data_IF_534314626246
#
_entry.id   IF_534314626246
#
_cell.length_a   1.000
_cell.length_b   1.000
_cell.length_c   1.000
_cell.angle_alpha   90.00
_cell.angle_beta   90.00
_cell.angle_gamma   90.00
#
_symmetry.space_group_name_H-M   'P 1'
#
loop_
_entity.id
_entity.type
_entity.pdbx_description
1 polymer ?
#
# COMPACT_ATOMS: atom_id res chain seq x y z
N UNK A 1 -24.71 -14.65 -32.23
CA UNK A 1 -23.96 -13.25 -32.23
C UNK A 1 -22.84 -13.71 -30.55
N UNK A 2 -21.64 -14.48 -30.46
CA UNK A 2 -21.25 -14.77 -29.48
C UNK A 2 -20.71 -13.52 -28.66
N UNK A 3 -21.29 -12.67 -27.94
CA UNK A 3 -20.35 -11.84 -27.09
C UNK A 3 -19.12 -11.75 -26.61
N UNK A 4 -17.77 -11.74 -27.41
CA UNK A 4 -16.75 -11.93 -27.20
C UNK A 4 -16.74 -10.80 -25.71
N UNK A 5 -16.07 -11.36 -24.91
CA UNK A 5 -15.98 -10.61 -23.17
C UNK A 5 -14.70 -9.93 -24.21
N UNK A 6 -14.29 -9.15 -23.80
CA UNK A 6 -13.34 -8.24 -24.04
C UNK A 6 -13.07 -8.66 -22.89
N UNK A 7 -11.69 -8.78 -23.10
CA UNK A 7 -10.58 -9.66 -21.55
C UNK A 7 -9.95 -8.08 -21.28
N UNK A 8 -10.79 -7.70 -19.80
CA UNK A 8 -9.53 -6.19 -19.60
C UNK A 8 -8.17 -6.18 -19.68
N UNK A 9 -8.24 -5.03 -19.88
CA UNK A 9 -6.07 -4.60 -20.25
C UNK A 9 -5.25 -5.26 -19.12
N UNK A 10 -4.23 -6.21 -19.43
CA UNK A 10 -3.21 -6.50 -18.31
C UNK A 10 -2.65 -4.85 -18.46
N UNK A 11 -2.96 -4.40 -17.29
CA UNK A 11 -2.18 -3.15 -16.90
C UNK A 11 -0.96 -3.44 -16.03
N UNK A 12 -0.86 -4.56 -15.73
CA UNK A 12 0.70 -5.02 -14.83
C UNK A 12 1.51 -4.18 -15.67
N UNK A 13 2.48 -3.75 -14.49
CA UNK A 13 4.06 -2.80 -15.53
C UNK A 13 4.72 -3.99 -16.33
N UNK A 14 5.45 -4.18 -17.21
CA UNK A 14 5.49 -1.99 -18.05
C UNK A 14 4.42 -1.67 -18.69
N UNK A 15 3.27 -2.66 -19.20
CA UNK A 15 2.63 -2.31 -19.61
C UNK A 15 1.67 -0.48 -19.47
N UNK A 16 1.30 0.35 -20.23
CA UNK A 16 0.89 1.55 -19.86
C UNK A 16 -0.56 1.28 -18.56
N UNK A 17 -0.53 2.32 -17.63
CA UNK A 17 -0.19 3.53 -17.95
C UNK A 17 1.24 3.85 -17.13
N UNK A 18 1.91 2.63 -16.47
CA UNK A 18 3.49 2.68 -15.90
C UNK A 18 4.50 3.19 -16.98
N UNK A 19 5.23 3.93 -15.97
CA UNK A 19 6.24 4.58 -16.58
C UNK A 19 7.20 4.59 -15.64
N UNK A 20 8.37 4.21 -15.88
CA UNK A 20 9.73 3.52 -15.65
C UNK A 20 10.36 4.45 -15.02
N UNK A 21 10.97 4.21 -13.42
CA UNK A 21 11.37 4.32 -12.07
C UNK A 21 12.85 5.11 -12.65
N UNK A 22 13.67 5.92 -12.77
CA UNK A 22 14.88 5.98 -12.45
C UNK A 22 15.69 6.30 -11.08
N UNK A 23 16.40 4.81 -11.03
CA UNK A 23 17.37 5.30 -9.75
C UNK A 23 18.06 6.13 -9.29
N UNK A 24 18.21 6.37 -8.68
CA UNK A 24 19.16 7.91 -8.08
C UNK A 24 19.24 7.82 -6.66
N UNK A 25 19.38 6.33 -6.38
CA UNK A 25 19.59 5.63 -5.11
C UNK A 25 19.08 5.79 -3.14
N UNK A 26 18.24 6.72 -3.67
CA UNK A 26 17.77 7.25 -2.41
C UNK A 26 16.33 6.40 -1.96
N UNK A 27 16.11 6.59 -1.14
CA UNK A 27 14.62 5.47 -0.02
C UNK A 27 13.94 6.35 0.64
N UNK A 28 13.31 5.22 1.37
CA UNK A 28 12.31 5.45 2.73
C UNK A 28 12.57 4.21 3.21
N UNK A 29 11.96 4.24 4.64
CA UNK A 29 11.62 3.87 5.70
C UNK A 29 10.59 3.94 5.78
N UNK A 30 9.64 2.73 5.98
CA UNK A 30 8.04 3.12 5.80
C UNK A 30 7.47 1.87 7.12
N UNK A 31 6.50 2.40 7.86
CA UNK A 31 5.90 1.84 9.27
C UNK A 31 4.45 1.28 8.52
N UNK A 32 4.35 0.12 8.80
CA UNK A 32 2.90 -0.78 8.95
C UNK A 32 2.79 -1.31 9.92
N UNK A 33 1.07 -1.40 10.05
CA UNK A 33 0.37 -1.90 11.33
C UNK A 33 0.24 -3.36 11.01
N UNK A 34 1.34 -4.18 11.89
CA UNK A 34 0.84 -5.72 11.93
C UNK A 34 -0.19 -6.27 12.10
N UNK A 35 -1.38 -7.14 11.47
CA UNK A 35 -1.61 -7.91 12.10
C UNK A 35 -1.23 -8.70 13.01
N UNK A 36 -2.05 -8.51 14.55
CA UNK A 36 -1.84 -9.09 15.81
C UNK A 36 -2.15 -11.41 15.48
N UNK A 37 -2.65 -11.46 14.40
CA UNK A 37 -2.76 -12.71 14.20
C UNK A 37 -2.06 -13.29 13.02
N UNK A 38 -0.86 -12.76 12.73
CA UNK A 38 -0.29 -12.83 12.17
C UNK A 38 1.77 -13.66 12.70
N UNK A 39 1.68 -14.92 12.13
CA UNK A 39 2.76 -15.43 12.30
C UNK A 39 3.89 -15.01 11.51
N UNK A 40 4.07 -14.39 10.40
CA UNK A 40 4.93 -13.61 9.42
C UNK A 40 4.33 -11.80 9.81
N UNK A 41 5.25 -10.99 9.87
CA UNK A 41 4.39 -9.54 9.91
C UNK A 41 3.93 -9.35 9.15
N UNK A 42 2.67 -9.17 8.57
CA UNK A 42 1.85 -8.65 7.20
C UNK A 42 1.09 -7.49 8.07
N UNK A 43 0.62 -6.37 6.73
CA UNK A 43 -0.49 -5.66 7.14
C UNK A 43 -1.86 -5.89 7.99
N UNK A 44 -2.11 -5.21 8.71
CA UNK A 44 -3.84 -5.31 9.29
C UNK A 44 -4.45 -5.57 8.25
N UNK A 45 -4.85 -6.75 8.54
CA UNK A 45 -6.14 -7.68 7.41
C UNK A 45 -7.42 -8.29 8.30
N UNK A 46 -6.93 -8.32 9.48
CA UNK A 46 -8.19 -8.74 10.15
C UNK A 46 -8.79 -7.63 11.20
N UNK A 47 -8.29 -6.42 11.14
CA UNK A 47 -8.63 -5.59 11.70
C UNK A 47 -10.27 -4.71 10.82
N UNK A 48 -11.49 -4.68 11.39
CA UNK A 48 -12.49 -4.14 11.03
C UNK A 48 -12.68 -3.09 11.10
N UNK A 49 -13.11 -2.33 9.93
CA UNK A 49 -13.15 -0.22 9.44
C UNK A 49 -11.54 0.20 10.11
N UNK A 50 -10.19 0.02 9.80
CA UNK A 50 -9.31 0.09 9.70
C UNK A 50 -7.97 -0.63 9.30
N UNK A 51 -8.79 -1.76 8.32
CA UNK A 51 -7.32 -2.66 7.17
C UNK A 51 -6.89 -2.29 6.01
N UNK A 52 -5.84 -2.05 6.46
CA UNK A 52 -4.98 -1.43 4.96
C UNK A 52 -4.66 -2.29 4.18
N UNK A 53 -4.35 -1.76 2.84
CA UNK A 53 -3.81 -2.78 1.72
C UNK A 53 -2.34 -3.03 1.08
N UNK A 54 -1.56 -1.76 1.87
CA UNK A 54 -0.19 -1.52 1.87
C UNK A 54 0.52 -1.75 3.08
N UNK A 55 1.72 -2.61 3.26
CA UNK A 55 2.56 -3.37 1.69
C UNK A 55 1.33 -4.36 1.00
N UNK A 56 1.62 -4.28 0.12
CA UNK A 56 0.89 -5.43 -0.99
C UNK A 56 1.57 -6.22 -1.64
N UNK A 57 1.94 -6.74 -0.95
CA UNK A 57 2.78 -7.62 -1.19
C UNK A 57 3.12 -8.67 -2.00
N UNK A 58 1.55 -9.05 -2.57
CA UNK A 58 1.36 -9.88 -3.33
C UNK A 58 0.91 -9.38 -4.90
N UNK A 59 1.04 -8.25 -5.20
CA UNK A 59 1.02 -7.57 -6.44
C UNK A 59 2.41 -6.86 -6.12
N UNK A 60 3.01 -6.56 -5.17
CA UNK A 60 4.38 -5.27 -5.04
C UNK A 60 4.02 -4.31 -5.71
N UNK A 61 2.66 -3.57 -5.02
CA UNK A 61 2.32 -2.57 -5.48
C UNK A 61 2.59 -1.38 -3.92
N UNK A 62 2.82 -0.41 -3.77
CA UNK A 62 2.60 1.18 -3.05
C UNK A 62 1.83 1.84 -3.49
N UNK A 63 0.66 1.94 -2.28
CA UNK A 63 -0.08 3.44 -3.03
C UNK A 63 -1.47 3.29 -4.41
N UNK A 64 -1.26 1.93 -4.62
CA UNK A 64 -2.20 1.79 -5.76
C UNK A 64 -3.70 1.47 -5.60
N UNK A 65 -3.73 0.11 -4.52
CA UNK A 65 -4.83 0.18 -3.95
C UNK A 65 -4.92 1.09 -2.60
N UNK A 66 -4.02 1.13 -1.99
CA UNK A 66 -4.62 2.28 -0.61
C UNK A 66 -3.97 4.15 -0.98
N UNK A 67 -4.68 4.62 0.17
CA UNK A 67 -4.32 6.27 -0.30
C UNK A 67 -3.15 6.59 1.09
N UNK A 68 -2.17 5.40 1.41
CA UNK A 68 -1.41 5.86 2.14
C UNK A 68 0.15 6.40 1.92
N UNK A 69 0.59 7.76 2.79
CA UNK A 69 1.37 8.78 2.09
C UNK A 69 2.27 8.65 1.60
N UNK A 70 0.65 10.12 0.47
CA UNK A 70 0.61 10.36 -0.62
C UNK A 70 2.01 11.29 -1.08
N UNK A 71 2.68 11.86 0.10
CA UNK A 71 4.09 12.79 0.35
C UNK A 71 5.17 12.17 -0.47
N UNK A 72 5.08 10.44 0.23
CA UNK A 72 6.66 9.57 -0.05
C UNK A 72 6.41 9.19 -1.25
N UNK A 73 5.24 8.85 -2.30
CA UNK A 73 5.27 8.45 -2.93
C UNK A 73 5.74 9.47 -3.95
N UNK A 74 4.38 10.85 -3.64
CA UNK A 74 5.17 11.92 -4.83
C UNK A 74 6.90 12.08 -4.71
N UNK A 75 7.76 12.26 -3.56
CA UNK A 75 8.95 12.48 -3.33
C UNK A 75 9.39 11.12 -3.86
N UNK A 76 9.11 10.02 -3.76
CA UNK A 76 10.00 8.77 -4.72
C UNK A 76 10.21 9.11 -5.90
N UNK A 77 8.94 9.51 -7.03
CA UNK A 77 8.78 9.61 -8.37
C UNK A 77 9.99 11.14 -8.65
N UNK A 78 9.61 12.09 -7.71
CA UNK A 78 10.28 13.29 -7.94
C UNK A 78 11.71 13.39 -7.80
N UNK A 79 12.28 12.50 -6.86
CA UNK A 79 13.42 12.27 -6.68
C UNK A 79 14.49 11.31 -6.81
N UNK A 80 13.72 10.01 -7.46
CA UNK A 80 14.31 8.46 -7.70
C UNK A 80 14.51 7.85 -6.67
N UNK A 81 13.72 8.02 -5.68
CA UNK A 81 14.40 7.08 -4.23
C UNK A 81 13.63 6.13 -4.69
N UNK A 82 14.03 5.12 -4.86
CA UNK A 82 13.50 3.70 -5.40
C UNK A 82 13.33 2.73 -4.60
N UNK A 83 13.61 3.15 -3.54
CA UNK A 83 13.47 1.70 -2.31
C UNK A 83 13.22 2.10 -1.48
N UNK A 84 11.66 0.96 -0.80
CA UNK A 84 11.25 1.45 0.24
C UNK A 84 11.58 0.15 1.19
N UNK A 85 12.01 0.68 2.70
CA UNK A 85 11.88 -0.63 3.12
C UNK A 85 11.07 -0.48 4.31
N UNK A 86 10.53 -1.88 4.75
CA UNK A 86 9.73 -1.91 5.71
C UNK A 86 9.53 -2.49 6.92
N UNK A 87 9.49 -1.21 7.98
CA UNK A 87 9.74 -1.27 9.17
C UNK A 87 7.78 -2.16 9.79
N UNK A 88 8.04 -2.88 10.89
CA UNK A 88 6.89 -3.36 11.35
C UNK A 88 7.28 -2.35 13.16
N UNK A 89 6.17 -2.77 13.79
CA UNK A 89 5.86 -2.61 15.28
C UNK A 89 5.43 -3.79 15.94
N UNK A 90 5.98 -5.01 16.77
CA UNK A 90 5.58 -5.98 16.95
C UNK A 90 5.95 -6.28 18.53
N UNK A 91 4.71 -6.48 19.57
CA UNK A 91 4.99 -6.21 21.36
C UNK A 91 5.96 -5.05 21.39
N UNK A 92 5.87 -3.64 20.82
CA UNK A 92 6.02 -2.39 21.29
C UNK A 92 7.78 -2.34 20.82
N UNK A 93 7.86 -3.18 19.82
CA UNK A 93 9.33 -3.26 18.95
C UNK A 93 9.61 -3.21 17.69
N UNK A 94 10.31 -2.34 17.29
CA UNK A 94 10.24 -2.10 15.75
C UNK A 94 11.32 -3.23 15.30
N UNK A 95 10.71 -3.81 13.78
CA UNK A 95 11.70 -4.52 13.01
C UNK A 95 11.60 -4.53 11.95
N UNK A 96 12.85 -4.51 11.04
CA UNK A 96 13.32 -4.31 9.88
C UNK A 96 12.43 -5.45 8.90
N UNK A 97 11.40 -5.82 8.06
CA UNK A 97 10.84 -7.07 7.56
C UNK A 97 11.34 -7.40 5.85
N UNK A 98 11.68 -5.99 5.04
CA UNK A 98 12.20 -6.49 3.84
C UNK A 98 11.78 -5.33 3.02
N UNK A 99 11.78 -5.02 1.95
CA UNK A 99 11.81 -3.93 0.92
C UNK A 99 11.47 -4.29 0.01
N UNK A 100 10.83 -3.06 -0.90
CA UNK A 100 11.01 -3.10 -2.35
C UNK A 100 11.96 -2.20 -3.45
N UNK A 101 12.17 -2.84 -3.99
CA UNK A 101 12.84 -1.80 -5.17
C UNK A 101 11.72 -1.50 -6.12
N UNK A 102 11.55 -0.16 -6.66
CA UNK A 102 10.42 0.49 -7.15
C UNK A 102 11.06 0.83 -8.50
N UNK A 103 10.27 -0.06 -9.35
CA UNK A 103 10.64 0.39 -10.72
C UNK A 103 9.62 0.99 -11.94
N UNK A 104 8.67 0.87 -11.24
CA UNK A 104 7.56 1.66 -12.32
C UNK A 104 6.61 2.35 -11.07
N UNK A 105 5.63 3.51 -11.74
CA UNK A 105 5.19 4.48 -11.05
C UNK A 105 3.93 4.85 -12.04
N UNK A 106 3.00 5.16 -11.62
CA UNK A 106 1.52 5.41 -12.47
C UNK A 106 1.33 6.73 -11.63
N UNK A 107 -0.03 7.62 -12.54
CA UNK A 107 -0.76 8.39 -11.75
C UNK A 107 -1.55 7.82 -11.22
N UNK A 108 -1.92 7.81 -9.58
CA UNK A 108 -2.93 7.69 -8.65
C UNK A 108 -4.13 7.91 -9.20
N UNK A 109 -5.30 7.72 -8.57
CA UNK A 109 -6.56 8.05 -8.62
C UNK A 109 -7.12 9.46 -8.52
N UNK A 110 -6.16 10.08 -8.22
CA UNK A 110 -5.98 11.75 -8.00
C UNK A 110 -5.40 12.50 -9.29
N UNK A 111 -4.79 11.08 -9.88
CA UNK A 111 -3.80 12.31 -11.31
C UNK A 111 -2.04 12.82 -10.52
N UNK A 112 -1.35 12.68 -11.01
CA UNK A 112 -0.22 12.92 -11.16
C UNK A 112 0.15 14.46 -10.75
N UNK A 113 -0.64 15.40 -11.59
CA UNK A 113 -0.94 17.26 -11.20
C UNK A 113 -0.97 17.08 -9.20
N UNK A 114 -1.39 16.65 -9.29
CA UNK A 114 -1.46 16.48 -7.83
C UNK A 114 -0.45 15.74 -6.86
N UNK A 115 0.16 15.07 -7.41
CA UNK A 115 1.50 14.54 -7.12
C UNK A 115 0.74 12.77 -6.06
N UNK A 116 0.08 12.80 -6.80
CA UNK A 116 -0.29 11.27 -6.14
C UNK A 116 -0.16 10.17 -7.34
N UNK A 117 0.29 9.22 -6.40
CA UNK A 117 1.36 8.03 -8.00
C UNK A 117 0.87 6.89 -7.10
N UNK A 118 0.98 6.05 -7.98
CA UNK A 118 0.61 4.35 -7.68
C UNK A 118 2.08 3.74 -7.86
N UNK A 119 2.93 2.89 -6.97
CA UNK A 119 4.26 2.37 -7.33
C UNK A 119 4.16 0.62 -7.24
N UNK A 120 5.15 0.68 -8.61
CA UNK A 120 5.10 -0.98 -8.29
C UNK A 120 6.53 -1.37 -8.03
N UNK A 121 6.83 -2.42 -7.74
CA UNK A 121 7.78 -3.14 -7.27
C UNK A 121 8.21 -3.94 -8.48
N UNK A 122 9.67 -3.93 -9.16
CA UNK A 122 10.68 -4.78 -9.77
C UNK A 122 10.75 -5.93 -8.63
N UNK A 123 11.60 -5.48 -7.68
CA UNK A 123 11.89 -6.74 -6.73
C UNK A 123 11.19 -6.54 -5.50
N UNK A 124 10.64 -7.54 -4.56
CA UNK A 124 10.02 -8.10 -3.68
C UNK A 124 10.50 -8.50 -2.89
N UNK A 125 11.40 -8.26 -1.68
CA UNK A 125 11.86 -8.91 -0.49
C UNK A 125 11.73 -8.73 0.84
N UNK A 126 11.04 -9.92 1.11
CA UNK A 126 10.87 -10.05 2.89
C UNK A 126 11.61 -11.33 3.12
N UNK A 127 11.98 -11.08 4.30
CA UNK A 127 13.11 -12.05 5.61
C UNK A 127 12.50 -12.41 6.78
N UNK A 128 13.16 -12.64 7.58
CA UNK A 128 13.43 -12.89 8.91
C UNK A 128 12.92 -11.64 9.63
N UNK A 129 12.58 -11.30 10.40
CA UNK A 129 12.50 -9.90 11.12
C UNK A 129 13.92 -9.28 11.61
N UNK A 130 14.09 -8.44 11.30
CA UNK A 130 15.46 -7.73 12.00
C UNK A 130 15.25 -6.78 13.25
N UNK A 131 15.72 -7.29 13.83
CA UNK A 131 16.20 -6.03 14.83
C UNK A 131 17.01 -4.63 14.49
N UNK A 132 16.58 -3.32 14.51
CA UNK A 132 17.70 -2.72 14.03
C UNK A 132 18.82 -2.44 14.93
N UNK A 133 19.17 -2.91 16.50
CA UNK A 133 19.46 -2.56 16.96
C UNK A 133 20.96 -3.32 16.97
N UNK A 134 20.65 -5.06 15.66
CA UNK A 134 22.02 -5.17 15.90
C UNK A 134 22.58 -5.10 14.08
N UNK A 135 22.09 -4.09 13.39
CA UNK A 135 22.98 -3.76 12.28
C UNK A 135 23.91 -3.24 12.83
N UNK A 136 24.40 -2.51 11.65
CA UNK A 136 26.37 -1.56 11.50
C UNK A 136 25.90 -0.46 11.54
N UNK A 137 26.13 0.09 11.77
CA UNK A 137 26.23 1.66 11.51
C UNK A 137 26.87 2.52 9.80
N UNK A 138 26.24 3.32 9.08
CA UNK A 138 24.93 3.71 9.71
C UNK A 138 23.74 3.70 9.93
N UNK A 139 23.32 2.61 9.26
CA UNK A 139 21.84 2.06 9.17
C UNK A 139 21.13 1.79 10.77
N UNK A 140 21.81 1.67 11.74
CA UNK A 140 21.44 1.40 13.14
C UNK A 140 20.88 2.44 13.63
N UNK A 141 21.60 3.46 13.93
CA UNK A 141 21.15 4.72 13.95
C UNK A 141 20.02 5.53 12.98
N UNK A 142 19.99 5.22 11.44
CA UNK A 142 19.27 5.90 10.94
C UNK A 142 17.68 4.71 11.06
N UNK A 143 17.80 3.74 11.45
CA UNK A 143 16.44 3.04 11.84
C UNK A 143 15.71 3.24 13.39
N UNK A 144 16.65 3.44 14.00
CA UNK A 144 16.63 4.00 16.14
C UNK A 144 16.20 5.28 16.45
N UNK A 145 16.08 5.96 15.24
CA UNK A 145 16.00 7.44 15.33
C UNK A 145 13.82 7.06 15.09
N UNK A 146 13.07 8.06 16.10
CA UNK A 146 11.61 7.98 16.32
C UNK A 146 11.17 9.05 14.82
N UNK A 147 10.50 8.02 14.29
CA UNK A 147 9.35 8.48 12.87
C UNK A 147 8.40 7.95 13.20
N UNK A 148 7.03 8.58 12.43
CA UNK A 148 6.18 8.47 12.41
C UNK A 148 5.93 7.07 11.75
N UNK A 149 5.28 7.48 10.56
CA UNK A 149 4.94 6.73 9.24
C UNK A 149 6.13 6.47 8.57
N UNK A 150 7.09 7.26 7.64
CA UNK A 150 8.05 7.61 6.63
C UNK A 150 9.14 8.43 7.42
N UNK A 151 10.16 7.68 7.16
CA UNK A 151 11.44 8.30 6.93
C UNK A 151 12.52 8.35 5.74
N UNK A 152 12.35 9.64 4.82
CA UNK A 152 13.74 9.27 3.75
C UNK A 152 15.34 8.93 4.27
N UNK A 153 15.80 8.32 3.68
CA UNK A 153 17.37 7.28 3.57
C UNK A 153 17.88 7.99 2.22
N UNK A 154 19.29 8.44 2.95
CA UNK A 154 20.24 7.90 1.70
C UNK A 154 20.55 6.86 1.02
N UNK A 155 21.90 7.07 -0.19
CA UNK A 155 21.64 5.94 -0.44
C UNK A 155 23.10 4.89 0.00
N UNK A 156 23.77 5.41 1.00
CA UNK A 156 24.64 4.85 1.91
C UNK A 156 23.72 3.96 2.69
N UNK A 157 23.04 4.32 3.64
CA UNK A 157 21.88 3.43 4.05
C UNK A 157 21.22 2.71 3.18
N UNK A 158 20.52 3.24 2.18
CA UNK A 158 19.93 2.06 1.03
C UNK A 158 20.27 1.14 0.62
N UNK A 159 21.96 0.98 0.64
CA UNK A 159 22.79 0.17 0.02
C UNK A 159 23.25 -0.98 0.94
N UNK A 160 23.09 -0.68 2.55
CA UNK A 160 23.73 -0.98 3.46
C UNK A 160 22.77 -2.11 3.80
N UNK A 161 21.22 -1.28 4.15
CA UNK A 161 20.54 -2.34 4.07
C UNK A 161 19.86 -3.35 3.16
N UNK A 162 20.16 -3.17 1.88
CA UNK A 162 19.77 -4.21 0.67
C UNK A 162 20.85 -5.02 0.99
N UNK A 163 21.78 -4.82 1.44
CA UNK A 163 23.01 -5.66 1.43
C UNK A 163 23.10 -6.62 2.72
N UNK A 164 22.17 -6.27 3.58
CA UNK A 164 21.96 -6.94 5.23
C UNK A 164 20.54 -8.09 4.42
N UNK A 165 19.32 -7.24 3.96
CA UNK A 165 18.43 -7.91 3.59
C UNK A 165 18.60 -9.07 2.37
N UNK A 166 19.67 -8.92 1.25
CA UNK A 166 19.79 -9.24 0.29
C UNK A 166 21.04 -10.69 0.50
N UNK A 167 21.32 -10.55 1.76
CA UNK A 167 22.96 -11.94 2.16
C UNK A 167 21.30 -12.95 3.44
N UNK A 168 20.04 -13.07 3.56
CA UNK A 168 19.32 -13.84 3.96
C UNK A 168 18.16 -14.44 2.79
N UNK A 169 18.05 -15.43 3.70
CA UNK A 169 17.37 -16.30 2.41
C UNK A 169 15.78 -15.55 2.47
N UNK A 170 15.57 -15.39 1.44
CA UNK A 170 14.12 -14.67 1.46
C UNK A 170 12.87 -15.82 2.41
N UNK A 171 11.68 -14.73 2.71
CA UNK A 171 10.71 -15.10 3.10
C UNK A 171 9.40 -14.33 2.56
N UNK A 172 9.78 -13.91 1.09
CA UNK A 172 8.30 -13.45 0.38
C UNK A 172 7.04 -14.19 0.61
N UNK A 173 7.57 -15.50 -0.23
CA UNK A 173 6.22 -16.49 -0.36
C UNK A 173 5.48 -16.74 0.90
N UNK A 174 6.17 -16.76 2.35
CA UNK A 174 5.88 -17.22 3.14
C UNK A 174 4.89 -16.30 4.34
N UNK A 175 4.76 -14.19 3.69
CA UNK A 175 4.25 -13.24 3.89
C UNK A 175 3.52 -13.66 3.03
N UNK A 176 3.15 -13.79 1.64
CA UNK A 176 2.55 -14.05 0.57
C UNK A 176 1.16 -14.93 1.74
N UNK A 177 1.70 -15.90 1.23
CA UNK A 177 1.26 -17.18 2.40
C UNK A 177 0.35 -16.68 3.82
N UNK A 178 0.94 -16.31 4.41
CA UNK A 178 0.36 -15.63 5.33
C UNK A 178 -0.78 -14.45 5.30
N UNK A 179 -1.19 -13.50 4.05
CA UNK A 179 -1.90 -12.78 4.14
C UNK A 179 -2.93 -13.92 3.28
N UNK A 180 -2.59 -14.45 2.63
CA UNK A 180 -3.62 -15.64 2.49
C UNK A 180 -4.62 -16.51 3.11
N UNK A 181 -3.51 -16.50 3.95
CA UNK A 181 -4.32 -17.62 5.52
C UNK A 181 -5.57 -16.06 6.15
N UNK A 182 -4.51 -15.25 6.58
CA UNK A 182 -5.11 -14.01 7.22
C UNK A 182 -6.50 -13.94 6.41
N UNK A 183 -6.59 -13.94 5.07
CA UNK A 183 -8.04 -13.76 4.03
C UNK A 183 -9.18 -14.40 4.28
N UNK A 184 -8.46 -16.26 4.32
CA UNK A 184 -8.86 -17.14 4.67
C UNK A 184 -9.82 -16.97 5.98
N UNK A 185 -9.21 -16.72 7.26
CA UNK A 185 -9.67 -16.41 8.66
C UNK A 185 -10.63 -15.50 8.47
N UNK A 186 -10.54 -14.07 7.64
CA UNK A 186 -11.69 -13.26 7.83
C UNK A 186 -12.82 -13.70 6.74
N UNK A 187 -12.22 -14.15 5.47
CA UNK A 187 -13.79 -15.28 5.53
C UNK A 187 -14.64 -15.75 5.74
N UNK A 188 -13.92 -16.95 6.56
CA UNK A 188 -14.96 -17.59 7.59
C UNK A 188 -15.48 -16.86 8.56
N UNK A 189 -15.32 -15.49 8.47
CA UNK A 189 -16.13 -15.01 10.14
C UNK A 189 -16.74 -13.96 9.46
N UNK A 190 -16.91 -13.21 8.40
CA UNK A 190 -17.62 -12.68 7.74
C UNK A 190 -17.76 -12.13 6.52
N UNK A 191 -17.62 -13.68 5.34
CA UNK A 191 -18.30 -13.78 3.87
C UNK A 191 -17.04 -12.79 3.20
N UNK A 192 -16.33 -11.69 3.89
CA UNK A 192 -15.64 -10.89 2.88
C UNK A 192 -13.67 -11.29 3.97
N UNK A 193 -12.73 -11.12 2.56
CA UNK A 193 -11.71 -11.06 2.84
C UNK A 193 -11.21 -9.97 3.87
N UNK A 194 -12.10 -8.65 3.06
CA UNK A 194 -11.77 -7.64 3.64
C UNK A 194 -13.02 -6.98 3.86
N UNK A 195 -13.83 -6.75 4.84
CA UNK A 195 -15.21 -6.63 5.03
C UNK A 195 -15.49 -4.88 5.36
N UNK A 196 -14.66 -4.14 5.37
CA UNK A 196 -15.11 -2.88 4.93
C UNK A 196 -14.72 -2.27 3.72
N UNK A 197 -13.85 -2.91 2.76
CA UNK A 197 -13.95 -2.67 1.34
C UNK A 197 -15.10 -3.88 1.04
N UNK A 198 -16.14 -4.31 1.47
CA UNK A 198 -17.00 -5.42 0.76
C UNK A 198 -16.59 -6.46 -0.25
N UNK A 199 -14.77 -6.96 -0.37
CA UNK A 199 -14.24 -7.65 -1.12
C UNK A 199 -14.04 -8.77 -0.62
N UNK A 200 -14.74 -9.80 -1.29
CA UNK A 200 -14.62 -11.22 -0.72
C UNK A 200 -13.21 -11.91 -1.20
N UNK A 201 -12.75 -11.18 -2.49
CA UNK A 201 -11.32 -11.95 -2.67
C UNK A 201 -10.05 -10.86 -2.27
N UNK A 202 -8.66 -11.60 -2.20
CA UNK A 202 -7.65 -10.77 -2.27
C UNK A 202 -7.38 -9.65 -2.95
N UNK A 203 -6.69 -8.58 -2.99
CA UNK A 203 -5.96 -8.00 -3.96
C UNK A 203 -5.01 -8.21 -4.83
N UNK A 204 -5.36 -8.21 -5.71
CA UNK A 204 -4.43 -8.57 -6.95
C UNK A 204 -4.24 -7.98 -8.28
N UNK A 205 -3.33 -8.67 -8.97
CA UNK A 205 -3.54 -7.34 -10.55
C UNK A 205 -4.63 -7.16 -11.40
N UNK A 206 -5.26 -8.36 -11.65
CA UNK A 206 -6.82 -7.65 -11.95
C UNK A 206 -7.33 -6.96 -11.49
N UNK A 207 -7.34 -6.93 -10.63
CA UNK A 207 -8.21 -5.77 -9.63
C UNK A 207 -7.47 -4.01 -10.30
N UNK A 208 -6.47 -4.14 -10.98
CA UNK A 208 -5.44 -3.00 -11.14
C UNK A 208 -6.07 -1.71 -12.11
N UNK A 209 -6.58 -2.50 -13.40
CA UNK A 209 -7.20 -1.50 -14.01
C UNK A 209 -8.32 -0.99 -13.59
N UNK A 210 -9.16 -1.34 -12.81
CA UNK A 210 -10.20 -0.21 -12.20
C UNK A 210 -9.31 0.89 -10.99
N UNK A 211 -8.76 0.58 -10.87
CA UNK A 211 -7.19 1.54 -9.81
C UNK A 211 -6.32 2.55 -10.50
N UNK A 212 -6.74 2.33 -11.80
CA UNK A 212 -5.33 3.19 -11.89
C UNK A 212 -6.27 4.20 -13.15
N UNK A 213 -6.19 5.80 -12.86
CA UNK A 213 -6.88 6.37 -13.68
C UNK A 213 -6.46 6.24 -15.50
N UNK A 214 -7.56 5.52 -16.15
CA UNK A 214 -6.94 5.76 -17.69
C UNK A 214 -7.46 6.62 -18.55
N UNK A 215 -8.21 7.80 -18.09
CA UNK A 215 -8.38 9.32 -18.24
C UNK A 215 -8.11 10.45 -17.56
N UNK A 216 -7.16 11.50 -17.98
CA UNK A 216 -6.76 12.86 -16.97
C UNK A 216 -8.67 13.36 -16.37
N UNK A 217 -9.48 12.83 -17.08
CA UNK A 217 -10.82 13.60 -16.82
C UNK A 217 -11.66 14.36 -15.93
N UNK A 218 -11.82 13.76 -14.66
CA UNK A 218 -11.83 13.94 -13.51
C UNK A 218 -11.29 15.02 -12.60
N UNK A 219 -10.91 16.34 -11.95
CA UNK A 219 -10.65 16.79 -11.11
C UNK A 219 -10.85 16.60 -9.62
N UNK A 220 -10.01 15.06 -8.83
CA UNK A 220 -10.52 14.89 -7.78
C UNK A 220 -10.66 15.71 -6.78
N UNK A 221 -12.00 15.80 -5.63
CA UNK A 221 -12.04 16.68 -4.96
C UNK A 221 -10.78 16.37 -3.55
N UNK A 222 -10.14 17.50 -3.36
CA UNK A 222 -9.31 17.48 -2.24
C UNK A 222 -9.92 16.44 -0.79
N UNK A 223 -10.26 15.28 -0.97
CA UNK A 223 -10.46 14.50 0.12
C UNK A 223 -9.11 14.59 1.35
N UNK A 224 -9.65 14.92 2.43
CA UNK A 224 -8.59 14.46 3.97
C UNK A 224 -8.36 13.09 3.74
N UNK A 225 -7.80 12.21 3.97
CA UNK A 225 -7.15 10.98 4.41
C UNK A 225 -7.58 10.18 5.83
N UNK A 226 -9.02 11.04 6.63
CA UNK A 226 -9.55 10.81 7.70
C UNK A 226 -10.83 11.70 7.93
N UNK A 227 -11.71 10.81 8.22
CA UNK A 227 -13.39 11.16 8.53
C UNK A 227 -13.41 11.34 10.61
N UNK A 228 -14.04 12.57 10.59
CA UNK A 228 -13.78 13.04 12.19
C UNK A 228 -15.12 11.59 13.05
N UNK A 229 -15.83 11.57 11.75
CA UNK A 229 -17.25 10.75 12.00
C UNK A 229 -16.39 8.96 12.03
N UNK A 230 -15.88 8.91 11.12
CA UNK A 230 -15.32 7.37 10.57
C UNK A 230 -16.26 7.15 9.55
N UNK A 231 -16.85 8.08 9.01
CA UNK A 231 -18.00 7.71 7.93
C UNK A 231 -17.21 8.49 6.69
N UNK A 232 -17.66 7.72 5.62
CA UNK A 232 -17.57 8.64 4.11
C UNK A 232 -18.99 8.25 3.21
N UNK A 233 -19.63 9.64 2.77
CA UNK A 233 -20.25 9.54 1.74
C UNK A 233 -19.81 9.41 0.11
N UNK A 234 -20.17 8.34 -0.62
CA UNK A 234 -19.81 8.04 -1.67
C UNK A 234 -21.37 9.08 -2.64
N UNK A 235 -19.95 10.17 -3.21
CA UNK A 235 -20.63 11.53 -4.37
C UNK A 235 -21.75 10.75 -5.45
N UNK A 236 -21.34 9.05 -6.20
CA UNK A 236 -22.09 8.50 -6.64
C UNK A 236 -23.13 7.68 -6.05
N UNK A 237 -23.12 7.10 -5.55
CA UNK A 237 -23.99 6.20 -4.98
C UNK A 237 -25.09 6.59 -3.98
N UNK A 238 -24.63 7.73 -2.82
CA UNK A 238 -25.05 8.10 -1.62
C UNK A 238 -24.92 7.36 -0.46
N UNK A 239 -24.32 5.92 -0.67
CA UNK A 239 -23.96 5.20 0.56
C UNK A 239 -23.03 6.13 1.14
N UNK A 240 -23.40 5.66 2.65
CA UNK A 240 -22.47 5.78 3.94
C UNK A 240 -21.58 4.86 4.18
N UNK A 241 -20.11 4.65 3.82
CA UNK A 241 -19.23 3.46 4.37
C UNK A 241 -18.43 4.16 5.46
N UNK A 242 -18.38 2.75 6.61
CA UNK A 242 -17.99 2.86 7.43
C UNK A 242 -16.20 2.38 7.30
N UNK A 243 -15.16 3.69 8.31
CA UNK A 243 -13.94 3.30 7.79
C UNK A 243 -12.81 4.54 8.59
N UNK A 244 -12.11 3.99 9.27
CA UNK A 244 -11.36 4.90 9.71
C UNK A 244 -10.52 6.04 9.04
N UNK A 245 -9.81 4.93 7.80
CA UNK A 245 -8.74 5.59 6.33
C UNK A 245 -9.96 6.04 5.44
N UNK A 246 -9.55 6.42 4.62
CA UNK A 246 -10.22 6.58 2.94
C UNK A 246 -9.94 5.71 2.31
N UNK A 247 -11.05 4.82 1.73
CA UNK A 247 -10.88 4.10 0.44
C UNK A 247 -10.65 4.53 -0.65
N UNK A 248 -10.12 4.15 -1.38
CA UNK A 248 -9.82 4.55 -2.85
C UNK A 248 -11.43 4.52 -3.45
N UNK A 249 -11.86 3.37 -3.62
CA UNK A 249 -13.43 3.13 -3.86
C UNK A 249 -14.61 2.67 -3.39
N UNK A 250 -15.71 3.03 -3.70
CA UNK A 250 -16.77 2.93 -3.24
C UNK A 250 -16.70 1.20 -2.65
N UNK A 251 -16.79 0.78 -1.71
CA UNK A 251 -17.34 -0.77 -1.89
C UNK A 251 -18.66 -1.16 -2.02
N UNK A 252 -19.76 -0.06 -2.32
CA UNK A 252 -21.16 -0.38 -2.21
C UNK A 252 -21.00 -0.13 -4.13
N UNK A 253 -20.86 0.64 -4.75
CA UNK A 253 -20.96 1.08 -6.31
C UNK A 253 -19.39 0.63 -7.10
N UNK A 254 -18.32 0.85 -6.32
CA UNK A 254 -17.26 0.45 -6.97
C UNK A 254 -16.41 1.24 -7.95
N UNK A 255 -17.20 2.88 -7.73
CA UNK A 255 -16.74 4.20 -7.93
C UNK A 255 -15.58 4.76 -7.12
N UNK A 256 -14.43 4.79 -7.96
CA UNK A 256 -12.62 5.10 -7.69
C UNK A 256 -12.94 6.79 -7.01
N UNK A 257 -12.30 7.38 -6.04
CA UNK A 257 -12.07 8.58 -6.20
C UNK A 257 -13.53 9.69 -5.34
N UNK A 258 -14.30 8.83 -5.13
CA UNK A 258 -15.90 9.52 -4.96
C UNK A 258 -16.30 9.68 -3.75
N UNK A 259 -15.62 9.15 -2.53
CA UNK A 259 -15.83 9.24 -1.43
C UNK A 259 -15.36 10.17 -0.56
N UNK A 260 -15.97 11.27 0.31
CA UNK A 260 -15.82 12.37 0.89
C UNK A 260 -16.55 11.91 2.19
N UNK A 261 -15.63 13.10 3.31
CA UNK A 261 -16.42 12.60 4.72
C UNK A 261 -17.66 13.39 4.66
N UNK A 262 -17.99 12.47 5.78
CA UNK A 262 -19.41 12.90 6.28
C UNK A 262 -19.22 13.73 7.64
N UNK A 263 -19.35 15.42 6.70
CA UNK A 263 -19.14 16.32 8.52
C UNK A 263 -20.58 15.90 9.23
N UNK A 264 -20.32 15.77 10.20
CA UNK A 264 -21.14 15.44 11.35
C UNK A 264 -22.37 16.79 11.33
N UNK A 265 -23.73 16.53 11.10
CA UNK A 265 -24.68 17.36 11.39
C UNK A 265 -24.77 17.23 13.09
N UNK A 266 -24.86 18.56 13.68
CA UNK A 266 -24.97 19.44 14.26
C UNK A 266 -26.47 18.66 14.92
N UNK A 267 -26.30 17.29 15.89
CA UNK A 267 -27.79 16.71 16.33
C UNK A 267 -28.31 17.73 17.35
#
# INVERSE_FOLDING_TARGET
MVLMSKSDPDVRPPNPPWQPLVDKGGGYLSVYLNDPLARWPVREITKPADNKSDPNIETGSYGLFSTCEPSMRKAIVARGASSIFFMTTREGVRWLTGYYHIGWYAPGVRGASRGDYALAADVIRFVDPIDPRTLSQPAKAALLVKFRTQKPIDAQIVNQLRNEIDGRDSRTDEYIGEVARLEQFSREHSEFAYPSWGREAGFNWSDAATYLPLDDATPAVDTPNSSPTGRWRCGSCDRIVENKALLKRCPACGETGTLTPELGGEG
#
